data_IF_634576970534
#
_entry.id   IF_634576970534
#
_cell.length_a   1.000
_cell.length_b   1.000
_cell.length_c   1.000
_cell.angle_alpha   90.00
_cell.angle_beta   90.00
_cell.angle_gamma   90.00
#
_symmetry.space_group_name_H-M   'P 1'
#
loop_
_entity.id
_entity.type
_entity.pdbx_description
1 polymer ?
#
# COMPACT_ATOMS: atom_id res chain seq x y z
N UNK A 1 24.20 -3.53 -0.47
CA UNK A 1 23.39 -4.86 -0.58
C UNK A 1 22.30 -4.36 -0.73
N UNK A 2 21.31 -4.38 -2.38
CA UNK A 2 19.86 -4.14 -1.93
C UNK A 2 19.13 -5.07 -1.50
N UNK A 3 17.89 -4.85 -1.32
CA UNK A 3 17.14 -6.30 -1.16
C UNK A 3 15.98 -6.06 -1.81
N UNK A 4 15.05 -7.20 -2.67
CA UNK A 4 14.13 -6.91 -3.29
C UNK A 4 13.01 -7.71 -2.59
N UNK A 5 11.79 -7.15 -2.51
CA UNK A 5 10.33 -7.53 -2.39
C UNK A 5 9.48 -7.80 -3.62
N UNK A 6 9.06 -8.76 -3.49
CA UNK A 6 7.90 -9.23 -4.43
C UNK A 6 7.04 -8.82 -3.84
N UNK A 7 5.37 -8.37 -3.70
CA UNK A 7 4.52 -8.59 -3.85
C UNK A 7 3.71 -9.85 -3.60
N UNK A 8 3.76 -11.12 -2.72
CA UNK A 8 3.57 -12.27 -3.04
C UNK A 8 2.24 -12.97 -3.38
N UNK A 9 1.67 -13.49 -3.71
CA UNK A 9 0.68 -14.57 -4.20
C UNK A 9 -0.41 -14.55 -2.71
N UNK A 10 0.31 -15.16 -1.76
CA UNK A 10 -0.11 -15.26 -0.53
C UNK A 10 0.15 -14.24 0.52
N UNK A 11 0.28 -12.83 -0.01
CA UNK A 11 -0.26 -12.11 0.77
C UNK A 11 -1.78 -11.99 1.09
N UNK A 12 -1.70 -11.39 2.81
CA UNK A 12 -2.98 -11.25 3.05
C UNK A 12 -3.52 -9.77 3.25
N UNK A 13 -4.92 -9.38 3.61
CA UNK A 13 -5.33 -8.24 4.19
C UNK A 13 -5.20 -8.45 5.76
N UNK A 14 -4.54 -7.52 6.15
CA UNK A 14 -3.87 -7.05 7.59
C UNK A 14 -5.74 -6.95 8.45
N UNK A 15 -5.98 -7.32 9.72
CA UNK A 15 -7.18 -6.96 10.54
C UNK A 15 -7.05 -5.45 10.43
N UNK A 16 -5.92 -4.70 10.64
CA UNK A 16 -6.49 -3.04 10.42
C UNK A 16 -6.73 -2.61 9.54
N UNK A 17 -6.35 -3.18 8.35
CA UNK A 17 -7.81 -2.91 7.08
C UNK A 17 -8.89 -2.81 7.46
N UNK A 18 -9.46 -1.84 6.80
CA UNK A 18 -10.69 -1.06 7.05
C UNK A 18 -11.65 -0.36 5.80
N UNK A 19 -12.41 -0.76 5.37
CA UNK A 19 -13.54 0.11 4.29
C UNK A 19 -13.83 1.86 4.83
N UNK A 20 -13.29 1.83 6.42
CA UNK A 20 -13.43 3.87 6.72
C UNK A 20 -15.11 3.18 7.45
N UNK A 21 -15.60 4.79 7.88
CA UNK A 21 -17.01 4.37 8.62
C UNK A 21 -17.47 6.10 8.24
N UNK A 22 -17.63 6.06 7.26
CA UNK A 22 -18.50 7.27 6.42
C UNK A 22 -17.36 9.13 7.00
N UNK A 23 -17.99 9.47 7.83
CA UNK A 23 -16.94 10.72 7.65
C UNK A 23 -16.03 10.88 8.90
N UNK A 24 -15.85 9.70 9.22
CA UNK A 24 -15.28 9.89 11.11
C UNK A 24 -13.70 8.51 10.52
N UNK A 25 -13.73 8.10 9.68
CA UNK A 25 -12.61 7.01 9.13
C UNK A 25 -12.48 6.76 7.87
N UNK A 26 -11.03 7.23 7.55
CA UNK A 26 -10.70 6.81 6.21
C UNK A 26 -10.61 5.24 5.79
N UNK A 27 -10.36 4.84 4.94
CA UNK A 27 -10.45 3.62 4.22
C UNK A 27 -8.54 3.50 5.00
N UNK A 28 -8.31 2.14 4.95
CA UNK A 28 -6.85 1.70 5.16
C UNK A 28 -7.07 0.37 4.33
N UNK A 29 -6.31 0.21 3.25
CA UNK A 29 -5.80 -1.30 3.47
C UNK A 29 -4.12 -1.40 3.47
N UNK A 30 -4.09 -2.40 4.22
CA UNK A 30 -2.68 -2.95 5.09
C UNK A 30 -2.60 -4.20 4.24
N UNK A 31 -1.52 -4.92 3.66
CA UNK A 31 -0.96 -5.84 2.78
C UNK A 31 0.28 -6.72 3.93
N UNK A 32 -0.46 -7.62 4.48
CA UNK A 32 1.09 -8.55 5.30
C UNK A 32 1.42 -9.71 4.17
N UNK A 33 2.99 -9.70 4.34
CA UNK A 33 3.52 -10.71 3.92
C UNK A 33 4.78 -10.86 4.43
N UNK A 34 5.21 -12.24 4.37
CA UNK A 34 6.69 -12.53 4.74
C UNK A 34 7.21 -12.91 6.01
N UNK A 35 7.78 -12.41 6.57
CA UNK A 35 8.30 -12.50 7.67
C UNK A 35 7.92 -11.11 8.48
N UNK A 36 6.74 -11.01 8.66
CA UNK A 36 6.67 -9.79 9.18
C UNK A 36 6.38 -8.30 8.12
N UNK A 37 6.56 -8.47 7.11
CA UNK A 37 6.65 -6.89 6.19
C UNK A 37 5.28 -6.93 5.88
N UNK A 38 5.14 -5.47 5.37
CA UNK A 38 3.51 -5.06 5.27
C UNK A 38 4.12 -3.96 4.48
N UNK A 39 2.83 -3.44 3.69
CA UNK A 39 2.40 -2.41 2.46
C UNK A 39 1.28 -1.79 2.92
N UNK A 40 0.77 -0.65 3.77
CA UNK A 40 -0.13 0.04 3.87
C UNK A 40 -0.47 1.52 2.59
N UNK A 41 -1.83 1.36 1.96
CA UNK A 41 -2.38 2.41 1.65
C UNK A 41 -3.12 3.08 2.36
N UNK A 42 -2.99 4.45 2.93
CA UNK A 42 -4.37 5.39 3.67
C UNK A 42 -4.79 5.97 2.25
N UNK A 43 -6.17 6.06 2.50
CA UNK A 43 -6.84 6.24 1.53
C UNK A 43 -7.66 8.33 1.91
N UNK A 44 -7.71 8.90 1.78
CA UNK A 44 -8.63 10.37 1.65
C UNK A 44 -9.61 10.63 0.77
N UNK A 45 -10.47 11.19 1.32
CA UNK A 45 -11.71 11.76 -0.19
C UNK A 45 -10.97 13.36 0.10
N UNK A 46 -11.44 14.01 -0.88
CA UNK A 46 -12.01 15.48 -1.79
C UNK A 46 -12.62 15.58 -2.45
N UNK A 47 -13.72 16.28 -2.18
CA UNK A 47 -14.74 16.76 -2.50
C UNK A 47 -15.57 15.20 -3.85
N UNK A 48 -15.31 15.64 -4.74
CA UNK A 48 -15.57 14.54 -5.50
C UNK A 48 -14.50 13.08 -6.25
N UNK A 49 -13.49 13.22 -5.34
CA UNK A 49 -12.35 12.89 -5.77
C UNK A 49 -11.71 11.82 -4.52
N UNK A 50 -11.03 10.83 -4.50
CA UNK A 50 -10.41 9.76 -3.78
C UNK A 50 -8.86 9.76 -4.24
N UNK A 51 -7.94 9.92 -3.00
CA UNK A 51 -6.52 9.57 -2.91
C UNK A 51 -6.21 8.37 -2.53
N UNK A 52 -4.73 7.77 -2.66
CA UNK A 52 -3.96 7.44 -1.45
C UNK A 52 -3.04 8.41 -0.80
N UNK A 53 -3.77 9.19 0.21
CA UNK A 53 -2.96 9.80 0.92
C UNK A 53 -1.55 9.47 1.69
N UNK A 54 -1.31 8.69 1.66
CA UNK A 54 -0.10 8.08 2.59
C UNK A 54 -0.06 6.59 1.84
N UNK A 55 1.00 6.16 1.43
CA UNK A 55 1.55 5.04 1.48
C UNK A 55 2.85 4.55 2.36
N UNK A 56 2.77 3.03 3.31
CA UNK A 56 3.80 2.97 3.86
C UNK A 56 4.31 1.73 3.51
N UNK A 57 5.68 1.28 3.97
CA UNK A 57 5.63 0.30 3.54
C UNK A 57 7.03 -0.14 5.29
N UNK A 58 6.37 -1.30 5.98
CA UNK A 58 7.23 -1.93 7.01
C UNK A 58 8.15 -3.16 6.73
N UNK A 59 9.05 -3.24 6.78
CA UNK A 59 9.97 -4.19 6.30
C UNK A 59 10.77 -4.59 8.17
N UNK A 60 10.80 -6.04 7.96
CA UNK A 60 11.55 -6.66 9.28
C UNK A 60 12.78 -6.63 8.65
N UNK A 61 13.75 -5.74 9.26
CA UNK A 61 15.05 -6.43 9.39
C UNK A 61 15.46 -7.62 10.00
N UNK A 62 14.85 -8.39 10.96
CA UNK A 62 14.84 -9.55 11.67
C UNK A 62 14.92 -10.56 11.12
N UNK A 63 14.57 -10.73 9.81
CA UNK A 63 14.09 -11.22 8.65
C UNK A 63 15.45 -11.68 7.59
N UNK A 64 15.78 -12.92 8.43
CA UNK A 64 16.92 -13.75 8.14
C UNK A 64 17.47 -13.92 6.36
N UNK A 65 15.92 -14.48 6.32
CA UNK A 65 16.47 -14.61 4.30
C UNK A 65 16.14 -13.55 3.87
N UNK A 66 16.25 -12.20 4.34
CA UNK A 66 16.14 -10.89 3.08
C UNK A 66 17.59 -10.61 3.85
N UNK A 67 17.80 -10.44 4.95
CA UNK A 67 18.24 -9.32 5.68
C UNK A 67 19.72 -9.99 6.73
N UNK A 68 20.43 -10.93 5.76
CA UNK A 68 21.11 -11.94 6.94
C UNK A 68 22.41 -11.13 7.53
N UNK A 69 22.72 -10.03 7.01
CA UNK A 69 23.81 -9.23 7.20
C UNK A 69 23.22 -8.12 7.62
N UNK A 70 22.30 -7.68 8.06
CA UNK A 70 21.64 -6.82 8.85
C UNK A 70 21.94 -6.80 10.43
N UNK A 71 22.57 -5.86 11.07
CA UNK A 71 23.49 -5.03 11.91
C UNK A 71 21.91 -4.81 12.73
N UNK A 72 21.05 -3.97 12.49
CA UNK A 72 19.90 -3.60 13.02
C UNK A 72 18.76 -4.86 13.35
N UNK A 73 17.92 -4.63 14.13
CA UNK A 73 16.91 -5.49 14.27
C UNK A 73 15.83 -4.92 14.58
N UNK A 74 14.50 -5.54 13.95
CA UNK A 74 13.25 -5.03 14.11
C UNK A 74 12.50 -4.70 13.18
N UNK A 75 11.10 -3.82 13.22
CA UNK A 75 10.50 -2.95 12.04
C UNK A 75 11.19 -1.89 11.90
N UNK A 76 11.36 -1.88 10.31
CA UNK A 76 11.48 -0.45 9.68
C UNK A 76 10.32 0.28 9.57
N UNK A 77 9.67 1.62 9.26
CA UNK A 77 8.46 2.06 8.61
C UNK A 77 9.49 3.17 8.03
N UNK A 78 8.37 3.34 6.36
CA UNK A 78 9.15 4.32 5.72
C UNK A 78 7.70 4.69 5.18
N UNK A 79 7.70 5.75 4.81
CA UNK A 79 5.85 6.53 4.30
C UNK A 79 6.73 7.57 3.00
N UNK A 80 5.56 8.25 2.34
CA UNK A 80 5.56 8.64 1.08
C UNK A 80 3.92 9.38 1.27
N UNK A 81 3.77 10.15 0.83
CA UNK A 81 2.42 11.10 0.51
C UNK A 81 2.29 10.82 -0.66
N UNK A 82 1.09 10.77 -0.94
CA UNK A 82 0.18 11.01 -2.62
C UNK A 82 1.36 10.37 -3.73
N UNK A 83 0.70 8.98 -3.75
CA UNK A 83 0.68 8.45 -4.85
C UNK A 83 -0.34 8.01 -6.19
N UNK A 84 -2.17 8.40 -5.79
CA UNK A 84 -2.66 8.28 -6.73
C UNK A 84 -3.80 8.82 -6.49
N UNK A 85 -4.82 9.60 -7.77
CA UNK A 85 -5.76 10.17 -7.07
C UNK A 85 -6.60 9.94 -8.52
N UNK A 86 -8.22 9.36 -8.17
CA UNK A 86 -9.28 9.13 -9.28
C UNK A 86 -10.83 9.56 -8.87
N UNK A 87 -11.38 10.15 -9.31
CA UNK A 87 -12.81 10.53 -9.39
C UNK A 87 -13.55 9.39 -8.37
N UNK A 88 -14.51 9.60 -7.57
CA UNK A 88 -15.15 8.87 -6.34
C UNK A 88 -15.97 8.02 -8.08
N UNK A 89 -15.91 6.72 -7.16
CA UNK A 89 -16.95 5.59 -8.29
C UNK A 89 -16.15 5.87 -9.65
N UNK A 90 -15.05 5.56 -9.46
CA UNK A 90 -14.26 5.18 -10.44
C UNK A 90 -13.04 4.45 -10.42
N UNK A 91 -12.50 3.32 -11.06
CA UNK A 91 -11.03 2.51 -10.75
C UNK A 91 -9.53 3.62 -11.31
N UNK A 92 -9.04 3.59 -10.20
CA UNK A 92 -7.82 4.17 -10.64
C UNK A 92 -7.00 2.53 -11.54
N UNK A 93 -6.31 3.10 -12.72
CA UNK A 93 -5.45 1.65 -13.49
C UNK A 93 -4.23 2.46 -13.65
N UNK A 94 -3.02 1.90 -13.15
CA UNK A 94 -1.65 2.18 -13.39
C UNK A 94 -1.22 0.84 -13.91
N UNK A 95 -1.54 0.76 -15.88
CA UNK A 95 -0.52 0.12 -16.28
C UNK A 95 0.80 0.18 -16.30
N UNK A 96 1.54 0.92 -16.93
CA UNK A 96 2.64 1.09 -16.78
C UNK A 96 3.25 1.60 -15.18
N UNK A 97 4.51 0.76 -14.79
CA UNK A 97 5.24 0.68 -14.02
C UNK A 97 5.50 2.02 -13.67
N UNK A 98 4.86 2.36 -12.01
CA UNK A 98 5.04 3.90 -11.51
C UNK A 98 6.51 3.57 -10.45
N UNK A 99 7.34 4.37 -10.44
CA UNK A 99 7.94 4.16 -9.37
C UNK A 99 7.52 5.14 -8.28
N UNK A 100 8.20 4.85 -6.92
CA UNK A 100 7.71 5.83 -6.07
C UNK A 100 9.47 5.89 -5.03
N UNK A 101 9.94 7.00 -5.47
CA UNK A 101 11.23 6.77 -4.46
C UNK A 101 10.68 7.66 -2.81
N UNK A 102 11.26 6.64 -1.86
CA UNK A 102 11.45 7.09 -0.32
C UNK A 102 12.83 7.08 -0.03
N UNK A 103 12.93 7.93 0.92
CA UNK A 103 14.04 7.92 1.96
C UNK A 103 15.02 6.76 1.39
N UNK A 104 14.88 5.14 1.83
CA UNK A 104 15.85 4.65 1.22
C UNK A 104 15.31 3.04 1.04
N UNK A 105 14.13 3.11 0.50
CA UNK A 105 12.81 2.32 -0.37
C UNK A 105 12.45 2.62 -1.97
N UNK A 106 12.64 2.27 -2.98
CA UNK A 106 12.06 2.44 -4.13
C UNK A 106 11.03 1.74 -4.19
N UNK A 107 9.37 2.19 -4.38
CA UNK A 107 8.30 1.03 -5.03
C UNK A 107 8.30 1.05 -6.21
N UNK A 108 7.71 -0.32 -6.48
CA UNK A 108 7.04 -0.06 -8.04
C UNK A 108 5.93 -0.41 -8.00
N UNK A 109 5.01 0.11 -8.11
CA UNK A 109 3.48 -0.21 -8.76
C UNK A 109 3.65 -0.41 -10.08
N UNK A 110 2.71 -1.78 -10.67
CA UNK A 110 2.98 -2.32 -12.18
C UNK A 110 1.49 -3.22 -12.23
N UNK A 111 0.54 -2.64 -13.25
CA UNK A 111 -0.58 -3.81 -13.74
C UNK A 111 -1.48 -3.63 -12.40
N UNK A 112 -1.76 -2.30 -11.58
CA UNK A 112 -2.69 -2.11 -10.34
C UNK A 112 -3.81 -1.71 -11.19
N UNK A 113 -4.90 -1.65 -10.78
CA UNK A 113 -5.91 -1.33 -10.25
C UNK A 113 -6.46 -1.20 -9.15
N UNK A 114 -7.34 -0.46 -8.90
CA UNK A 114 -7.91 0.34 -7.47
C UNK A 114 -8.23 0.69 -7.27
N UNK A 115 -9.73 0.79 -5.73
CA UNK A 115 -10.92 1.91 -5.93
C UNK A 115 -10.93 1.76 -4.71
N UNK A 116 -11.15 2.77 -3.80
CA UNK A 116 -11.34 3.01 -2.86
C UNK A 116 -13.07 3.57 -2.32
N UNK A 117 -13.52 2.97 -1.05
CA UNK A 117 -15.18 3.85 -1.32
C UNK A 117 -15.77 3.09 -1.84
N UNK A 118 -15.39 1.63 -2.02
CA UNK A 118 -16.73 0.99 -2.82
C UNK A 118 -17.67 0.75 -1.73
N UNK A 119 -19.15 0.51 -2.54
CA UNK A 119 -20.70 0.61 -1.69
C UNK A 119 -21.26 -0.57 -2.40
N UNK A 120 -20.89 -1.47 -3.29
CA UNK A 120 -21.06 -2.75 -3.17
C UNK A 120 -20.05 -3.72 -3.26
N UNK A 121 -18.84 -3.70 -2.74
CA UNK A 121 -17.49 -4.45 -2.98
C UNK A 121 -17.20 -5.07 -4.28
N UNK A 122 -17.92 -4.17 -5.26
CA UNK A 122 -17.34 -4.83 -6.81
C UNK A 122 -17.11 -3.25 -7.45
N UNK A 123 -15.69 -3.20 -8.37
CA UNK A 123 -15.55 -2.04 -8.70
C UNK A 123 -16.44 -1.29 -9.43
N UNK A 124 -16.09 -0.39 -9.73
CA UNK A 124 -17.05 0.48 -10.84
C UNK A 124 -16.95 0.43 -12.22
N UNK A 125 -17.73 0.36 -13.02
CA UNK A 125 -17.83 0.20 -14.34
C UNK A 125 -17.47 1.47 -15.06
N UNK A 126 -16.45 1.57 -15.53
CA UNK A 126 -15.89 3.14 -16.36
C UNK A 126 -17.06 2.55 -17.63
#
# INVERSE_FOLDING_TARGET
QFVHFFLPQNAIVESQSSCGTGNTSHPLLVLGFGAGHSLSLNFSEAADTYQAEELVFSYNLSDATLFHNSTAAGMKRVSHKTIFQAHMGTKYRCVNSKQVNMKNVNVTFSNVTLEAYLTNGTFSMN
#
